data_IF_765043288125
#
_entry.id   IF_765043288125
#
_cell.length_a   1.000
_cell.length_b   1.000
_cell.length_c   1.000
_cell.angle_alpha   90.00
_cell.angle_beta   90.00
_cell.angle_gamma   90.00
#
_symmetry.space_group_name_H-M   'P 1'
#
loop_
_entity.id
_entity.type
_entity.pdbx_description
1 polymer ?
#
# COMPACT_ATOMS: atom_id res chain seq x y z
N UNK A 1 -21.14 -30.84 68.24
CA UNK A 1 -21.41 -29.34 67.88
C UNK A 1 -20.40 -28.58 67.72
N UNK A 2 -20.35 -27.94 67.07
CA UNK A 2 -18.81 -27.31 65.95
C UNK A 2 -18.71 -27.69 64.91
N UNK A 3 -19.10 -28.22 63.95
CA UNK A 3 -18.26 -28.20 62.23
C UNK A 3 -17.42 -26.75 61.54
N UNK A 4 -16.55 -27.06 61.90
CA UNK A 4 -15.47 -25.73 61.59
C UNK A 4 -16.04 -25.75 59.97
N UNK A 5 -16.40 -24.51 59.28
CA UNK A 5 -16.65 -24.55 57.94
C UNK A 5 -15.47 -23.48 57.28
N UNK A 6 -14.85 -24.36 56.67
CA UNK A 6 -13.36 -23.69 55.94
C UNK A 6 -14.02 -22.78 54.74
N UNK A 7 -14.51 -21.36 54.94
CA UNK A 7 -14.67 -20.45 53.74
C UNK A 7 -13.68 -20.59 53.12
N UNK A 8 -13.43 -21.21 51.72
CA UNK A 8 -12.53 -20.55 50.75
C UNK A 8 -12.74 -19.13 50.35
N UNK A 9 -12.41 -18.26 50.03
CA UNK A 9 -12.35 -16.61 49.63
C UNK A 9 -11.65 -17.29 48.29
N UNK A 10 -12.51 -17.42 46.98
CA UNK A 10 -12.49 -17.36 45.91
C UNK A 10 -12.21 -15.77 45.35
N UNK A 11 -10.67 -15.73 45.40
CA UNK A 11 -10.16 -14.55 44.83
C UNK A 11 -10.67 -14.46 43.15
N UNK A 12 -11.28 -13.77 43.22
CA UNK A 12 -12.26 -13.11 41.17
C UNK A 12 -11.15 -11.93 41.17
N UNK A 13 -10.33 -12.58 39.97
CA UNK A 13 -9.02 -11.66 39.89
C UNK A 13 -10.29 -11.48 38.25
N UNK A 14 -10.42 -9.73 38.42
CA UNK A 14 -11.01 -9.11 37.65
C UNK A 14 -10.19 -9.09 36.56
N UNK A 15 -9.93 -9.69 35.64
CA UNK A 15 -9.20 -8.99 34.37
C UNK A 15 -9.92 -8.26 33.64
N UNK A 16 -9.34 -6.84 33.89
CA UNK A 16 -9.69 -5.69 33.43
C UNK A 16 -8.66 -6.14 31.72
N UNK A 17 -9.96 -6.09 31.22
CA UNK A 17 -9.35 -6.07 29.68
C UNK A 17 -8.88 -4.96 29.56
N UNK A 18 -7.57 -4.63 28.67
CA UNK A 18 -6.54 -3.55 28.67
C UNK A 18 -7.38 -2.41 27.87
N UNK A 19 -7.89 -1.54 28.65
CA UNK A 19 -8.63 -0.30 28.31
C UNK A 19 -7.36 -0.05 27.02
N UNK A 20 -7.64 -0.07 25.72
CA UNK A 20 -6.88 0.33 24.63
C UNK A 20 -5.95 1.66 24.53
N UNK A 21 -5.03 1.78 24.56
CA UNK A 21 -4.38 2.97 24.66
C UNK A 21 -4.58 3.92 23.98
N UNK A 22 -4.51 5.15 24.31
CA UNK A 22 -4.93 5.88 23.70
C UNK A 22 -3.93 6.46 22.28
N UNK A 23 -4.36 6.19 20.93
CA UNK A 23 -3.53 6.28 20.09
C UNK A 23 -3.05 7.44 19.79
N UNK A 24 -3.93 8.50 19.94
CA UNK A 24 -3.74 10.08 19.10
C UNK A 24 -2.86 10.80 20.17
N UNK A 25 -1.84 11.66 20.00
CA UNK A 25 -1.14 12.26 20.83
C UNK A 25 -1.62 14.06 20.71
N UNK A 26 -1.14 14.97 22.24
CA UNK A 26 -1.87 16.20 22.01
C UNK A 26 -0.59 16.79 22.12
N UNK A 27 -0.43 17.90 21.41
CA UNK A 27 0.85 18.96 22.04
C UNK A 27 0.54 19.68 22.90
N UNK A 28 1.23 20.21 23.53
CA UNK A 28 0.97 21.18 24.82
C UNK A 28 0.81 22.50 24.34
N UNK A 29 0.11 23.38 24.83
CA UNK A 29 -0.09 24.63 24.66
C UNK A 29 1.08 25.54 24.02
N UNK A 30 1.36 25.62 23.05
CA UNK A 30 2.73 26.38 22.20
C UNK A 30 4.04 25.52 21.66
N UNK A 31 3.32 24.72 21.99
CA UNK A 31 4.47 23.38 21.52
C UNK A 31 5.17 23.51 20.13
N UNK A 32 6.51 23.16 20.18
CA UNK A 32 7.39 23.31 18.52
C UNK A 32 7.01 22.22 18.34
N UNK A 33 7.39 21.77 17.12
CA UNK A 33 6.82 20.40 16.12
C UNK A 33 8.91 20.19 16.68
N UNK A 34 9.06 19.10 16.52
CA UNK A 34 10.09 18.39 16.35
C UNK A 34 10.81 18.12 14.76
N UNK A 35 12.06 18.40 14.58
CA UNK A 35 12.74 18.18 13.57
C UNK A 35 12.36 16.76 12.88
N UNK A 36 11.55 16.91 11.60
CA UNK A 36 11.50 15.36 10.57
C UNK A 36 12.21 15.31 9.47
N UNK A 37 12.57 14.04 8.93
CA UNK A 37 12.59 14.47 7.26
C UNK A 37 11.32 13.63 6.80
N UNK A 38 10.69 14.08 5.32
CA UNK A 38 10.10 13.21 4.78
C UNK A 38 10.02 11.51 4.62
N UNK A 39 11.52 11.45 4.71
CA UNK A 39 12.27 10.03 4.33
C UNK A 39 11.66 8.95 5.72
N UNK A 40 11.48 9.58 6.52
CA UNK A 40 11.15 9.10 7.80
C UNK A 40 9.95 7.97 7.87
N UNK A 41 8.85 8.50 6.79
CA UNK A 41 7.78 7.94 6.78
C UNK A 41 7.65 7.17 4.99
N UNK A 42 8.68 6.49 5.17
CA UNK A 42 8.70 5.58 3.63
C UNK A 42 7.78 4.41 4.06
N UNK A 43 7.63 3.84 5.06
CA UNK A 43 6.65 2.66 5.88
C UNK A 43 5.46 2.99 5.50
N UNK A 44 4.97 4.05 5.31
CA UNK A 44 3.64 4.36 4.99
C UNK A 44 2.93 4.35 3.57
N UNK A 45 4.28 4.28 2.58
CA UNK A 45 3.84 4.34 1.57
C UNK A 45 3.57 2.85 0.48
N UNK A 46 2.48 3.06 0.06
CA UNK A 46 1.29 1.45 -0.07
C UNK A 46 -0.13 2.10 -0.25
N UNK A 47 -0.60 0.96 -0.71
CA UNK A 47 -2.13 1.00 -0.64
C UNK A 47 -2.78 0.01 0.83
N UNK A 48 -3.76 0.65 1.35
CA UNK A 48 -4.01 -0.43 2.82
C UNK A 48 -5.74 -0.59 2.63
N UNK A 49 -6.03 -1.25 3.37
CA UNK A 49 -7.15 -1.82 3.11
C UNK A 49 -8.20 -2.56 4.61
N UNK A 50 -9.37 -1.81 4.87
CA UNK A 50 -9.69 -2.76 6.47
C UNK A 50 -11.05 -2.26 6.69
N UNK A 51 -11.83 -2.24 8.07
CA UNK A 51 -12.58 -1.57 8.27
C UNK A 51 -12.75 -0.51 8.88
N UNK A 52 -14.25 0.88 8.54
CA UNK A 52 -13.54 1.95 9.00
C UNK A 52 -15.22 1.93 9.79
N UNK A 53 -15.62 3.19 9.73
CA UNK A 53 -17.10 3.66 10.76
C UNK A 53 -17.79 2.36 10.81
N UNK A 54 -18.17 2.06 12.10
CA UNK A 54 -19.17 1.48 11.83
C UNK A 54 -19.48 0.23 11.24
N UNK A 55 -17.55 -0.90 10.67
CA UNK A 55 -17.25 -1.76 10.35
C UNK A 55 -17.80 -1.98 9.13
N UNK A 56 -17.80 -0.32 7.92
CA UNK A 56 -18.19 -0.45 6.62
C UNK A 56 -16.35 -0.61 6.05
N UNK A 57 -16.46 -0.61 4.81
CA UNK A 57 -14.62 -0.94 4.40
C UNK A 57 -14.20 0.32 4.38
N UNK A 58 -12.95 0.33 4.60
CA UNK A 58 -12.61 1.77 4.28
C UNK A 58 -10.83 1.53 3.52
N UNK A 59 -10.38 2.68 3.20
CA UNK A 59 -9.35 2.52 1.88
C UNK A 59 -8.56 3.63 2.38
N UNK A 60 -7.64 3.20 2.38
CA UNK A 60 -6.23 4.49 2.79
C UNK A 60 -4.91 3.96 1.65
N UNK A 61 -4.16 5.27 1.21
CA UNK A 61 -3.49 5.05 0.30
C UNK A 61 -2.02 6.37 0.28
N UNK A 62 -1.01 5.86 0.21
CA UNK A 62 0.49 7.17 0.09
C UNK A 62 1.45 6.64 -0.95
N UNK A 63 1.21 7.92 -1.74
CA UNK A 63 2.06 7.98 -3.14
C UNK A 63 3.53 7.85 -2.04
N UNK A 64 4.69 7.77 -2.58
CA UNK A 64 6.07 7.88 -2.58
C UNK A 64 6.08 9.64 -2.49
N UNK A 65 7.19 10.11 -1.75
CA UNK A 65 7.01 11.71 -1.51
C UNK A 65 7.77 12.24 -2.89
N UNK A 66 7.32 13.47 -3.34
CA UNK A 66 7.34 14.05 -4.88
C UNK A 66 7.61 15.61 -4.22
N UNK A 67 8.89 16.47 -4.62
CA UNK A 67 9.06 17.77 -4.29
C UNK A 67 9.22 17.49 -2.47
N UNK A 68 9.30 17.09 -1.66
CA UNK A 68 9.03 16.36 -0.29
C UNK A 68 7.60 16.28 0.11
N UNK A 69 6.90 16.08 -0.70
CA UNK A 69 5.45 16.29 -0.13
C UNK A 69 4.93 15.18 -0.65
N UNK A 70 4.41 14.11 0.59
CA UNK A 70 3.53 12.82 0.54
C UNK A 70 2.38 13.14 0.19
N UNK A 71 1.76 12.59 -0.90
CA UNK A 71 0.25 12.69 -0.87
C UNK A 71 -0.71 11.32 -0.59
N UNK A 72 -1.84 11.37 -0.02
CA UNK A 72 -2.15 10.11 0.27
C UNK A 72 -4.06 10.91 0.55
N UNK A 73 -4.61 9.66 0.15
CA UNK A 73 -6.00 9.51 0.27
C UNK A 73 -6.35 8.52 0.99
N UNK A 74 -7.66 8.44 1.60
CA UNK A 74 -8.84 7.81 2.72
C UNK A 74 -9.99 7.76 1.66
N UNK A 75 -10.60 6.49 1.86
CA UNK A 75 -11.88 6.43 1.42
C UNK A 75 -12.67 5.83 2.20
N UNK A 76 -13.49 6.08 2.56
CA UNK A 76 -15.01 5.49 3.46
C UNK A 76 -15.89 5.16 2.37
N UNK A 77 -15.99 3.75 2.29
CA UNK A 77 -17.61 3.19 1.74
C UNK A 77 -18.47 2.96 2.93
N UNK A 78 -19.55 2.79 2.28
CA UNK A 78 -21.08 2.46 3.18
C UNK A 78 -21.16 1.11 2.60
N UNK A 79 -21.78 0.79 3.52
CA UNK A 79 -22.43 -1.16 3.99
C UNK A 79 -22.57 -1.80 2.42
N UNK A 80 -22.72 -0.92 1.56
CA UNK A 80 -23.71 -1.73 0.25
C UNK A 80 -22.22 -1.28 -0.76
N UNK A 81 -21.36 -0.61 -0.61
CA UNK A 81 -20.05 -0.29 -0.88
C UNK A 81 -19.78 0.56 -1.80
N UNK A 82 -20.80 1.69 -1.78
CA UNK A 82 -20.87 2.77 -2.54
C UNK A 82 -19.30 4.02 -1.65
N UNK A 83 -19.23 4.89 -2.55
CA UNK A 83 -18.20 5.88 -1.80
C UNK A 83 -19.55 6.67 -0.70
N UNK A 84 -19.28 6.53 0.36
CA UNK A 84 -19.69 7.57 1.74
C UNK A 84 -18.92 9.34 1.70
N UNK A 85 -17.75 9.07 1.59
CA UNK A 85 -16.64 10.22 1.88
C UNK A 85 -15.47 9.87 1.28
N UNK A 86 -14.00 10.76 1.05
CA UNK A 86 -13.27 10.62 1.41
C UNK A 86 -12.36 11.79 1.69
N UNK A 87 -10.86 11.14 1.44
CA UNK A 87 -9.92 12.71 1.99
C UNK A 87 -8.54 12.68 1.03
N UNK A 88 -8.73 13.82 0.68
CA UNK A 88 -7.21 14.46 0.10
C UNK A 88 -6.07 15.14 1.22
N UNK A 89 -4.91 14.15 1.85
CA UNK A 89 -3.90 14.20 2.28
C UNK A 89 -2.82 14.45 1.75
N UNK A 90 -2.42 15.37 2.84
CA UNK A 90 -0.79 16.19 2.16
C UNK A 90 0.13 16.12 3.41
N UNK A 91 1.08 15.36 3.76
CA UNK A 91 2.50 15.49 4.38
C UNK A 91 3.35 16.50 3.95
N UNK A 92 3.70 17.05 4.34
CA UNK A 92 4.58 18.58 4.04
C UNK A 92 5.75 19.05 4.97
N UNK A 93 6.48 19.40 4.42
CA UNK A 93 7.63 20.15 5.14
C UNK A 93 7.08 21.74 5.68
N UNK A 94 7.54 21.74 6.91
CA UNK A 94 6.70 23.07 7.82
C UNK A 94 8.27 23.89 8.47
N UNK A 95 9.13 24.47 8.14
CA UNK A 95 10.36 24.57 8.82
C UNK A 95 11.28 23.18 8.58
N UNK A 96 11.85 22.90 9.66
CA UNK A 96 12.28 22.05 9.81
C UNK A 96 11.74 20.45 10.17
N UNK A 97 10.28 20.83 10.18
CA UNK A 97 9.48 19.80 10.93
C UNK A 97 8.35 19.72 9.25
N UNK A 98 7.56 18.62 9.77
CA UNK A 98 6.42 17.69 9.11
C UNK A 98 4.98 18.18 9.52
N UNK A 99 3.99 19.17 8.54
CA UNK A 99 2.68 19.15 9.08
C UNK A 99 1.59 18.21 7.65
N UNK A 100 0.55 17.26 8.49
CA UNK A 100 -0.44 16.89 7.52
C UNK A 100 -1.58 17.81 7.40
N UNK A 101 -1.62 17.68 6.34
CA UNK A 101 -2.81 19.02 6.09
C UNK A 101 -3.79 17.61 5.14
N UNK A 102 -5.43 17.72 5.51
CA UNK A 102 -6.17 17.39 4.66
C UNK A 102 -7.47 18.31 4.33
N UNK A 103 -8.20 17.65 3.59
CA UNK A 103 -9.53 18.10 3.06
C UNK A 103 -10.40 16.93 2.92
N UNK A 104 -11.69 16.86 3.73
CA UNK A 104 -12.80 15.75 2.94
C UNK A 104 -13.63 16.27 1.95
N UNK A 105 -13.66 15.54 1.33
CA UNK A 105 -15.05 15.33 0.28
C UNK A 105 -16.16 14.42 -0.10
N UNK A 106 -17.47 14.92 -0.32
CA UNK A 106 -17.92 13.63 -0.84
C UNK A 106 -18.07 13.00 -1.16
N UNK A 107 -19.30 12.33 -2.08
CA UNK A 107 -19.15 11.16 -2.95
C UNK A 107 -18.98 11.90 -4.36
N UNK A 108 -19.19 12.93 -4.45
CA UNK A 108 -19.63 13.40 -5.71
C UNK A 108 -18.64 14.82 -5.71
N UNK A 109 -17.36 14.82 -4.81
CA UNK A 109 -16.02 15.53 -4.68
C UNK A 109 -16.71 16.75 -4.03
N UNK A 110 -17.92 17.40 -3.54
CA UNK A 110 -18.04 18.93 -2.83
C UNK A 110 -17.27 18.72 -1.54
N UNK A 111 -16.47 19.48 -1.52
CA UNK A 111 -15.37 19.57 -0.33
C UNK A 111 -16.51 20.18 1.15
N UNK A 112 -15.55 19.48 2.39
CA UNK A 112 -16.57 20.22 3.62
C UNK A 112 -15.70 21.18 3.92
N UNK A 113 -14.32 21.06 3.63
CA UNK A 113 -14.15 22.75 4.09
C UNK A 113 -13.79 23.66 2.67
N UNK A 114 -13.95 25.23 3.02
CA UNK A 114 -13.64 26.51 2.34
C UNK A 114 -13.03 25.78 1.32
N UNK A 115 -12.95 26.71 0.42
CA UNK A 115 -12.15 26.70 -0.72
C UNK A 115 -10.87 26.78 -0.45
N UNK A 116 -10.09 27.42 0.20
CA UNK A 116 -9.13 28.13 0.51
C UNK A 116 -8.15 27.47 2.02
N UNK A 117 -9.66 26.98 2.78
CA UNK A 117 -9.12 26.07 4.22
C UNK A 117 -9.07 24.66 4.01
N UNK A 118 -7.89 23.91 5.08
CA UNK A 118 -7.62 23.02 5.25
C UNK A 118 -7.24 22.80 6.89
N UNK A 119 -7.86 21.33 7.72
CA UNK A 119 -7.43 20.67 8.70
C UNK A 119 -5.91 20.99 8.53
N UNK A 120 -5.34 21.47 9.31
CA UNK A 120 -3.83 21.69 9.31
C UNK A 120 -3.33 20.98 11.03
N UNK A 121 -2.71 19.93 11.01
CA UNK A 121 -1.56 19.07 12.01
C UNK A 121 -0.35 18.69 12.67
N UNK A 122 0.04 19.79 13.38
CA UNK A 122 1.17 19.51 13.11
C UNK A 122 1.67 18.17 14.14
N UNK A 123 3.55 18.52 13.27
CA UNK A 123 3.66 16.84 13.71
C UNK A 123 4.41 17.27 15.39
N UNK A 124 4.12 16.45 16.58
CA UNK A 124 4.02 16.58 17.78
C UNK A 124 5.42 15.86 18.27
N UNK A 125 5.39 14.14 17.57
CA UNK A 125 6.42 13.08 17.83
C UNK A 125 6.67 12.42 16.84
N UNK A 126 7.34 12.01 16.48
CA UNK A 126 8.34 11.25 15.38
C UNK A 126 9.15 10.09 16.24
N UNK A 127 8.53 8.26 15.67
CA UNK A 127 9.54 7.51 16.49
C UNK A 127 9.54 6.44 15.33
N UNK A 128 10.54 5.49 15.17
CA UNK A 128 10.78 4.52 14.18
C UNK A 128 9.36 3.97 13.90
N UNK A 129 8.58 3.56 12.48
CA UNK A 129 7.23 3.61 12.47
C UNK A 129 6.64 4.08 12.75
N UNK A 130 6.42 5.25 13.04
CA UNK A 130 5.16 6.06 13.91
C UNK A 130 5.43 7.77 13.51
N UNK A 131 4.00 8.27 13.19
CA UNK A 131 4.25 9.81 12.89
C UNK A 131 3.15 9.96 14.02
N UNK A 132 3.56 10.90 14.99
CA UNK A 132 2.16 12.13 15.86
C UNK A 132 1.85 12.96 15.96
N UNK A 133 1.05 12.82 14.80
CA UNK A 133 0.44 14.26 14.21
C UNK A 133 -0.35 15.08 15.53
N UNK A 134 -0.80 16.17 15.78
CA UNK A 134 -1.58 16.99 17.01
C UNK A 134 -3.20 16.06 17.02
N UNK A 135 -3.79 15.71 17.80
CA UNK A 135 -5.05 14.89 17.22
C UNK A 135 -4.79 13.42 16.28
N UNK A 136 -4.01 13.42 15.67
CA UNK A 136 -3.85 12.43 14.51
C UNK A 136 -2.62 11.41 14.39
N UNK A 137 -2.61 10.36 14.30
CA UNK A 137 -1.42 9.07 14.50
C UNK A 137 -1.42 8.38 13.16
N UNK A 138 -0.37 8.04 12.37
CA UNK A 138 -0.27 7.46 11.46
C UNK A 138 0.80 6.48 12.29
N UNK A 139 0.82 4.87 12.49
CA UNK A 139 1.77 4.19 12.58
C UNK A 139 1.74 2.65 12.04
N UNK A 140 3.17 1.87 12.37
CA UNK A 140 2.40 0.52 11.73
C UNK A 140 1.75 -0.09 12.98
N UNK A 141 0.94 -1.05 12.31
CA UNK A 141 0.69 -2.60 13.15
C UNK A 141 1.52 -2.78 14.07
N UNK A 142 2.26 -3.17 13.92
CA UNK A 142 3.25 -3.85 13.94
C UNK A 142 5.03 -3.31 13.91
N UNK A 143 5.53 -2.69 14.94
CA UNK A 143 6.74 -1.62 14.97
C UNK A 143 8.28 -2.22 14.32
N UNK A 144 8.10 -4.19 14.94
CA UNK A 144 9.03 -5.31 14.71
C UNK A 144 9.20 -5.46 13.00
N UNK A 145 7.48 -5.21 12.38
CA UNK A 145 7.64 -5.64 11.07
C UNK A 145 6.76 -4.74 9.99
N UNK A 146 7.48 -3.37 9.52
CA UNK A 146 6.88 -2.68 8.63
C UNK A 146 6.19 -3.10 7.43
N UNK A 147 5.19 -2.39 7.06
CA UNK A 147 4.78 -2.78 5.99
C UNK A 147 3.31 -3.88 6.15
N UNK A 148 3.36 -4.86 7.23
CA UNK A 148 2.14 -5.82 7.82
C UNK A 148 1.07 -4.83 7.83
N UNK A 149 1.22 -3.89 8.75
CA UNK A 149 -0.55 -3.14 8.77
C UNK A 149 0.14 -1.39 8.91
N UNK A 150 -1.13 -1.11 8.94
CA UNK A 150 -1.53 0.77 8.53
C UNK A 150 -2.45 0.74 10.14
N UNK A 151 -1.68 1.47 11.05
CA UNK A 151 -2.96 2.38 12.10
C UNK A 151 -2.89 3.89 11.78
N UNK A 152 -4.41 3.86 11.55
CA UNK A 152 -4.65 5.37 11.47
C UNK A 152 -5.39 6.01 12.60
N UNK A 153 -5.27 7.05 13.47
CA UNK A 153 -6.28 6.86 14.55
C UNK A 153 -6.72 8.51 14.36
N UNK A 154 -7.96 9.13 14.54
CA UNK A 154 -8.00 10.45 15.30
C UNK A 154 -8.71 10.74 16.12
N UNK A 155 -8.49 12.10 16.70
CA UNK A 155 -9.09 12.46 17.77
C UNK A 155 -10.33 13.06 17.02
N UNK A 156 -11.54 12.67 17.82
CA UNK A 156 -12.93 13.63 17.69
C UNK A 156 -13.15 15.05 18.32
N UNK A 157 -13.24 15.66 17.90
CA UNK A 157 -14.23 16.83 18.72
C UNK A 157 -15.43 16.34 19.15
N UNK A 158 -15.23 16.70 20.46
CA UNK A 158 -16.17 16.10 21.80
C UNK A 158 -16.32 16.53 23.14
N UNK A 159 -17.83 16.95 23.84
CA UNK A 159 -17.87 17.46 24.64
C UNK A 159 -17.40 16.42 25.91
N UNK A 160 -17.24 15.77 25.62
CA UNK A 160 -16.85 14.35 26.14
C UNK A 160 -16.00 14.31 27.54
N UNK A 161 -15.40 14.39 28.28
CA UNK A 161 -14.49 14.16 29.14
C UNK A 161 -13.26 13.05 28.68
N UNK A 162 -13.80 12.36 28.53
CA UNK A 162 -12.75 10.97 27.77
C UNK A 162 -12.63 11.32 26.43
N UNK A 163 -11.11 11.24 25.84
CA UNK A 163 -10.87 11.52 24.46
C UNK A 163 -11.87 10.38 23.33
N UNK A 164 -12.33 11.07 22.68
CA UNK A 164 -12.57 9.99 21.63
C UNK A 164 -11.96 9.90 20.29
N UNK A 165 -12.04 8.60 20.01
CA UNK A 165 -10.73 8.18 18.90
C UNK A 165 -11.49 7.55 18.01
N UNK A 166 -11.55 7.87 16.31
CA UNK A 166 -11.76 6.32 15.17
C UNK A 166 -10.29 6.51 15.36
N UNK A 167 -10.06 4.46 15.29
CA UNK A 167 -9.04 4.17 15.04
C UNK A 167 -9.15 3.03 13.94
N UNK A 168 -8.93 3.05 12.90
CA UNK A 168 -8.93 2.22 11.58
C UNK A 168 -7.38 1.35 11.83
N UNK A 169 -7.78 0.53 11.71
CA UNK A 169 -6.81 -0.99 11.66
C UNK A 169 -6.45 -1.76 9.87
N UNK A 170 -5.75 -1.43 9.31
CA UNK A 170 -5.67 -1.59 7.73
C UNK A 170 -4.65 -2.98 7.38
N UNK A 171 -5.18 -3.71 7.06
CA UNK A 171 -4.10 -4.37 6.17
C UNK A 171 -3.34 -4.35 4.72
N UNK A 172 -2.54 -4.65 4.35
CA UNK A 172 -1.78 -4.36 2.54
C UNK A 172 -2.63 -4.46 1.92
N UNK A 173 -3.35 -3.75 1.33
CA UNK A 173 -4.05 -3.86 0.09
C UNK A 173 -3.19 -4.85 -0.64
N UNK A 174 -3.88 -5.96 -1.52
CA UNK A 174 -3.33 -6.73 -2.34
C UNK A 174 -2.82 -6.24 -2.93
N UNK A 175 -1.82 -6.09 -3.77
CA UNK A 175 -1.31 -5.55 -4.81
C UNK A 175 -2.32 -6.26 -6.43
N UNK A 176 -3.34 -5.34 -7.06
CA UNK A 176 -4.28 -6.10 -7.52
C UNK A 176 -3.27 -6.19 -9.33
N UNK A 177 -2.14 -7.34 -8.97
CA UNK A 177 -2.01 -8.02 -10.11
C UNK A 177 -3.03 -7.85 -11.06
N UNK A 178 -2.53 -6.79 -12.01
CA UNK A 178 -3.68 -6.74 -13.24
C UNK A 178 -4.85 -7.35 -13.01
N UNK A 179 -6.33 -6.65 -13.13
CA UNK A 179 -7.55 -7.33 -12.76
C UNK A 179 -7.63 -7.65 -14.67
N UNK A 180 -7.05 -8.95 -14.79
CA UNK A 180 -7.12 -10.15 -15.99
C UNK A 180 -9.00 -10.05 -16.31
N UNK A 181 -9.43 -10.03 -16.74
CA UNK A 181 -10.94 -10.33 -17.35
C UNK A 181 -11.09 -11.91 -18.18
N UNK A 182 -10.66 -12.95 -17.24
CA UNK A 182 -11.08 -14.07 -17.38
C UNK A 182 -12.15 -14.37 -16.67
N UNK A 183 -12.79 -14.93 -16.84
CA UNK A 183 -13.81 -15.40 -16.86
C UNK A 183 -14.65 -16.99 -16.64
N UNK A 184 -15.58 -17.55 -16.30
CA UNK A 184 -15.85 -18.69 -16.59
C UNK A 184 -15.35 -19.69 -15.72
N UNK A 185 -15.42 -21.02 -16.39
CA UNK A 185 -14.81 -22.22 -15.55
C UNK A 185 -13.24 -21.97 -15.80
N UNK A 186 -12.69 -22.86 -14.50
CA UNK A 186 -10.79 -22.96 -14.58
C UNK A 186 -10.12 -23.22 -15.64
N UNK A 187 -10.81 -24.02 -16.99
CA UNK A 187 -10.46 -24.17 -17.45
C UNK A 187 -10.35 -23.09 -18.97
N UNK A 188 -11.22 -22.28 -19.11
CA UNK A 188 -11.96 -21.11 -19.56
C UNK A 188 -10.79 -19.79 -18.59
N UNK A 189 -10.12 -19.86 -17.70
CA UNK A 189 -9.76 -18.53 -17.06
C UNK A 189 -8.50 -19.35 -17.51
N UNK A 190 -7.76 -20.57 -16.94
CA UNK A 190 -6.56 -20.88 -17.57
C UNK A 190 -5.95 -20.76 -19.30
N UNK A 191 -7.15 -21.16 -19.94
CA UNK A 191 -6.80 -20.57 -21.13
C UNK A 191 -6.89 -19.25 -21.50
N UNK A 192 -7.72 -18.66 -21.22
CA UNK A 192 -7.32 -16.91 -20.90
C UNK A 192 -6.09 -16.42 -20.82
N UNK A 193 -6.22 -16.61 -19.64
CA UNK A 193 -4.42 -16.26 -18.91
C UNK A 193 -3.76 -16.79 -19.68
N UNK A 194 -3.53 -18.36 -20.19
CA UNK A 194 -2.62 -18.42 -21.32
C UNK A 194 -2.19 -17.66 -22.27
N UNK A 195 -3.23 -16.96 -23.12
CA UNK A 195 -3.54 -16.55 -24.24
C UNK A 195 -2.67 -14.74 -23.56
N UNK A 196 -2.45 -14.42 -22.68
CA UNK A 196 -2.61 -13.19 -22.05
C UNK A 196 -0.88 -13.20 -21.73
N UNK A 197 -0.28 -14.54 -21.25
CA UNK A 197 1.04 -14.50 -21.13
C UNK A 197 2.00 -15.08 -22.54
N UNK A 198 1.12 -15.32 -23.30
CA UNK A 198 1.66 -15.41 -25.07
C UNK A 198 2.08 -14.00 -25.48
N UNK A 199 0.72 -13.08 -25.04
CA UNK A 199 0.87 -11.73 -25.58
C UNK A 199 1.97 -11.05 -24.84
N UNK A 200 2.18 -11.12 -23.47
CA UNK A 200 2.82 -10.43 -22.79
C UNK A 200 4.84 -10.64 -23.23
N UNK A 201 4.96 -12.14 -23.39
CA UNK A 201 5.82 -12.74 -24.10
C UNK A 201 6.37 -12.05 -25.05
N UNK A 202 5.58 -12.21 -26.34
CA UNK A 202 5.59 -11.37 -27.21
C UNK A 202 5.94 -9.82 -27.28
N UNK A 203 5.65 -9.41 -26.93
CA UNK A 203 6.21 -7.88 -26.47
C UNK A 203 6.96 -7.94 -25.63
N UNK A 204 7.57 -8.82 -24.76
CA UNK A 204 8.64 -8.76 -23.89
C UNK A 204 9.93 -8.47 -25.19
N UNK A 205 9.39 -10.25 -25.87
CA UNK A 205 10.73 -10.28 -27.28
C UNK A 205 10.92 -9.04 -28.23
N UNK A 206 10.00 -8.40 -28.08
CA UNK A 206 9.69 -6.96 -29.17
C UNK A 206 10.89 -6.00 -28.35
N UNK A 207 10.41 -6.14 -27.50
CA UNK A 207 11.04 -4.96 -26.89
C UNK A 207 12.83 -4.85 -26.84
N UNK A 208 13.38 -6.47 -26.10
CA UNK A 208 14.28 -6.74 -25.95
C UNK A 208 15.21 -6.57 -26.95
N UNK A 209 14.66 -6.78 -28.30
CA UNK A 209 14.73 -7.00 -29.31
C UNK A 209 15.53 -5.72 -30.04
N UNK A 210 14.61 -5.09 -29.93
CA UNK A 210 14.68 -3.35 -30.44
C UNK A 210 16.14 -2.70 -29.23
N UNK A 211 15.74 -2.86 -28.06
CA UNK A 211 16.63 -2.73 -27.26
C UNK A 211 18.26 -3.23 -27.40
N UNK A 212 18.32 -4.46 -27.65
CA UNK A 212 19.57 -5.20 -27.96
C UNK A 212 20.22 -4.52 -29.20
N UNK A 213 19.43 -4.42 -30.59
CA UNK A 213 19.72 -4.06 -31.46
C UNK A 213 20.07 -2.67 -32.00
N UNK A 214 19.99 -1.82 -30.75
CA UNK A 214 20.59 -0.54 -30.89
C UNK A 214 22.14 -0.43 -30.01
N UNK A 215 22.54 -1.69 -29.28
CA UNK A 215 23.91 -1.91 -28.92
C UNK A 215 24.73 -2.42 -29.87
N UNK A 216 25.75 -2.50 -29.89
CA UNK A 216 26.76 -3.05 -30.65
C UNK A 216 27.38 -4.79 -30.18
N UNK A 217 26.60 -5.34 -31.24
CA UNK A 217 26.46 -6.87 -30.83
C UNK A 217 27.57 -7.86 -30.18
N UNK A 218 28.83 -7.24 -30.38
CA UNK A 218 30.10 -7.74 -29.65
C UNK A 218 30.61 -6.78 -28.26
N UNK A 219 29.44 -5.97 -27.92
CA UNK A 219 29.84 -5.12 -26.51
C UNK A 219 29.61 -5.88 -25.25
N UNK A 220 30.28 -6.05 -24.42
CA UNK A 220 29.94 -6.13 -23.28
C UNK A 220 28.66 -5.86 -22.62
N UNK A 221 27.89 -4.55 -22.96
CA UNK A 221 26.62 -4.32 -22.81
C UNK A 221 25.36 -5.44 -23.47
N UNK A 222 25.84 -5.81 -24.97
CA UNK A 222 24.66 -7.02 -25.57
C UNK A 222 25.14 -8.19 -24.68
N UNK A 223 26.21 -8.61 -24.48
CA UNK A 223 26.74 -9.99 -23.86
C UNK A 223 25.62 -9.79 -22.05
N UNK A 224 25.71 -8.94 -21.50
CA UNK A 224 25.32 -8.63 -20.42
C UNK A 224 23.57 -8.94 -20.53
N UNK A 225 23.23 -7.84 -21.21
CA UNK A 225 21.52 -8.02 -21.63
C UNK A 225 21.40 -9.23 -22.60
N UNK A 226 22.05 -10.34 -22.76
CA UNK A 226 21.30 -11.74 -23.02
C UNK A 226 21.13 -12.64 -21.93
N UNK A 227 22.72 -12.22 -20.88
CA UNK A 227 22.74 -13.17 -20.01
C UNK A 227 21.40 -12.93 -19.29
N UNK A 228 20.89 -11.39 -18.99
CA UNK A 228 20.16 -11.12 -18.31
C UNK A 228 18.70 -11.34 -18.39
N UNK A 229 18.57 -11.63 -19.85
CA UNK A 229 17.41 -12.44 -20.50
C UNK A 229 17.04 -13.54 -19.99
N UNK A 230 18.27 -14.49 -20.20
CA UNK A 230 18.33 -16.31 -19.70
C UNK A 230 17.84 -16.10 -17.88
N UNK A 231 18.56 -15.19 -17.49
CA UNK A 231 18.36 -15.34 -16.20
C UNK A 231 17.19 -15.00 -15.78
N UNK A 232 16.35 -13.93 -16.14
CA UNK A 232 14.59 -13.70 -15.52
C UNK A 232 14.03 -15.24 -16.49
N UNK A 233 13.92 -15.53 -17.29
CA UNK A 233 13.71 -16.50 -17.77
C UNK A 233 13.63 -17.84 -16.66
N UNK A 234 14.75 -17.76 -16.37
CA UNK A 234 14.98 -18.90 -15.15
C UNK A 234 14.39 -18.43 -13.83
N UNK A 235 14.65 -17.31 -13.73
CA UNK A 235 13.84 -17.05 -12.28
C UNK A 235 12.35 -16.79 -12.24
N UNK A 236 11.35 -16.21 -13.31
CA UNK A 236 10.10 -16.66 -13.76
C UNK A 236 9.77 -18.13 -13.56
N UNK A 237 10.46 -18.75 -13.96
CA UNK A 237 10.24 -20.19 -14.26
C UNK A 237 9.97 -21.15 -12.72
N UNK A 238 10.93 -20.62 -12.00
CA UNK A 238 11.56 -21.26 -10.58
C UNK A 238 10.08 -20.22 -9.92
N UNK A 239 10.35 -19.27 -9.77
CA UNK A 239 9.87 -18.50 -9.19
C UNK A 239 7.59 -19.05 -9.07
N UNK A 240 7.49 -18.80 -10.59
CA UNK A 240 5.79 -19.28 -10.24
C UNK A 240 5.63 -20.70 -10.46
N UNK A 241 6.61 -21.59 -10.40
CA UNK A 241 6.72 -22.81 -10.34
C UNK A 241 6.59 -22.88 -8.64
N UNK A 242 7.10 -22.38 -7.89
CA UNK A 242 6.86 -22.10 -6.67
C UNK A 242 5.63 -21.74 -6.16
N UNK A 243 4.88 -20.87 -6.74
CA UNK A 243 3.22 -20.38 -6.69
C UNK A 243 2.83 -21.50 -7.12
N UNK A 244 2.50 -22.38 -8.03
CA UNK A 244 2.35 -23.45 -8.34
C UNK A 244 2.05 -24.24 -6.94
N UNK A 245 3.12 -24.78 -6.43
CA UNK A 245 3.31 -25.47 -5.77
C UNK A 245 2.45 -25.00 -3.85
N UNK A 246 2.92 -24.20 -4.06
CA UNK A 246 2.19 -23.87 -2.72
C UNK A 246 0.46 -23.53 -3.07
N UNK A 247 0.10 -24.22 -4.20
CA UNK A 247 -1.98 -23.76 -4.62
C UNK A 247 -1.79 -25.30 -4.58
N UNK A 248 -1.50 -26.36 -4.65
CA UNK A 248 -1.22 -27.80 -5.20
C UNK A 248 -2.80 -28.19 -4.90
N UNK A 249 -3.30 -27.83 -3.73
CA UNK A 249 -4.42 -28.75 -3.08
C UNK A 249 -5.51 -27.80 -3.48
N UNK A 250 -5.58 -26.35 -4.17
CA UNK A 250 -6.94 -26.25 -5.36
C UNK A 250 -6.84 -25.94 -6.41
N UNK A 251 -8.12 -25.71 -7.15
CA UNK A 251 -8.28 -26.24 -8.57
C UNK A 251 -8.07 -24.84 -9.56
N UNK A 252 -7.80 -23.85 -8.98
CA UNK A 252 -6.72 -22.39 -9.90
C UNK A 252 -5.11 -22.32 -9.70
N UNK A 253 -4.68 -23.20 -8.88
CA UNK A 253 -3.27 -23.62 -9.01
C UNK A 253 -2.55 -22.84 -10.30
N UNK A 254 -3.37 -23.51 -11.63
CA UNK A 254 -2.66 -23.03 -12.77
C UNK A 254 -2.58 -21.98 -13.43
N UNK A 255 -3.69 -20.74 -13.03
CA UNK A 255 -4.12 -19.67 -13.03
C UNK A 255 -3.08 -18.88 -12.32
N UNK A 256 -2.72 -19.27 -11.28
CA UNK A 256 -1.83 -18.53 -10.11
C UNK A 256 -0.54 -18.39 -10.64
N UNK A 257 0.01 -19.80 -11.21
CA UNK A 257 0.82 -19.53 -12.04
C UNK A 257 1.41 -19.05 -12.86
N UNK A 258 0.06 -18.63 -14.09
CA UNK A 258 0.28 -17.88 -15.25
C UNK A 258 0.04 -16.73 -14.72
N UNK A 259 -0.97 -15.95 -13.52
CA UNK A 259 -1.07 -14.31 -13.22
C UNK A 259 0.53 -14.20 -12.80
N UNK A 260 1.34 -15.21 -11.90
CA UNK A 260 2.69 -14.96 -11.79
C UNK A 260 3.54 -14.12 -12.83
N UNK A 261 3.42 -15.47 -13.57
CA UNK A 261 4.36 -15.19 -15.01
C UNK A 261 4.07 -13.85 -15.91
N UNK A 262 2.67 -13.41 -16.18
CA UNK A 262 2.28 -12.64 -16.58
C UNK A 262 2.79 -11.27 -16.13
N UNK A 263 2.59 -11.01 -14.35
CA UNK A 263 3.10 -10.22 -13.87
C UNK A 263 4.89 -9.61 -13.98
N UNK A 264 5.44 -10.88 -13.84
CA UNK A 264 6.84 -11.20 -13.73
C UNK A 264 7.08 -10.63 -15.31
N UNK A 265 6.33 -10.74 -16.44
CA UNK A 265 7.01 -10.62 -17.55
C UNK A 265 6.54 -9.32 -18.13
N UNK A 266 5.32 -8.57 -17.71
CA UNK A 266 5.22 -7.56 -17.94
C UNK A 266 6.46 -6.19 -17.34
N UNK A 267 6.47 -6.75 -16.04
CA UNK A 267 7.41 -5.93 -15.19
C UNK A 267 8.66 -5.83 -15.79
N UNK A 268 9.25 -6.89 -16.27
CA UNK A 268 10.87 -7.27 -17.48
C UNK A 268 10.45 -6.49 -18.07
N UNK A 269 9.40 -6.40 -18.89
CA UNK A 269 9.44 -5.39 -20.41
C UNK A 269 9.88 -3.76 -19.78
N UNK A 270 9.15 -3.52 -18.77
CA UNK A 270 8.73 -2.32 -17.81
C UNK A 270 10.79 -1.83 -18.10
N UNK A 271 11.47 -2.52 -17.63
CA UNK A 271 12.36 -2.98 -16.45
C UNK A 271 13.70 -2.74 -18.28
N UNK A 272 13.27 -3.14 -19.69
CA UNK A 272 13.78 -3.52 -20.38
C UNK A 272 13.47 -1.46 -20.99
N UNK A 273 12.20 -1.31 -21.34
CA UNK A 273 11.91 -0.28 -21.73
C UNK A 273 12.69 0.83 -20.94
N UNK A 274 12.71 1.00 -19.77
CA UNK A 274 13.23 2.22 -18.58
C UNK A 274 14.88 2.74 -18.91
N UNK A 275 15.57 1.16 -18.97
CA UNK A 275 16.90 0.86 -19.35
C UNK A 275 17.01 1.51 -20.19
N UNK A 276 17.05 1.28 -21.40
CA UNK A 276 17.49 0.75 -22.89
C UNK A 276 16.47 1.80 -24.00
N UNK A 277 15.26 2.14 -24.03
CA UNK A 277 14.25 2.59 -24.85
C UNK A 277 13.96 4.00 -24.62
N UNK A 278 14.54 4.35 -23.54
CA UNK A 278 13.82 5.77 -23.34
C UNK A 278 15.17 6.66 -22.61
N UNK A 279 14.95 8.22 -22.54
CA UNK A 279 15.25 9.17 -22.50
C UNK A 279 15.46 9.26 -20.53
N UNK A 280 16.48 10.01 -20.35
CA UNK A 280 15.79 10.92 -19.14
C UNK A 280 16.01 11.91 -19.27
N UNK A 281 15.99 12.71 -20.22
CA UNK A 281 15.06 14.09 -20.73
C UNK A 281 13.69 13.42 -21.85
N UNK A 282 13.61 14.99 -22.27
CA UNK A 282 11.95 15.00 -22.90
C UNK A 282 11.97 14.11 -24.53
N UNK A 283 13.51 13.47 -24.51
CA UNK A 283 13.45 12.98 -25.73
C UNK A 283 12.52 11.48 -26.24
N UNK A 284 11.87 11.52 -27.86
CA UNK A 284 10.86 10.57 -27.86
C UNK A 284 11.82 9.33 -27.64
N UNK A 285 11.27 7.99 -27.05
CA UNK A 285 11.37 6.92 -26.75
C UNK A 285 11.23 6.26 -27.86
N UNK A 286 12.28 5.00 -27.73
CA UNK A 286 12.39 3.96 -29.00
C UNK A 286 11.21 3.49 -29.33
N UNK A 287 10.53 3.21 -28.20
CA UNK A 287 9.68 2.39 -28.17
C UNK A 287 8.41 2.75 -27.44
N UNK A 288 7.33 2.92 -27.21
CA UNK A 288 6.04 3.54 -26.09
C UNK A 288 6.59 2.90 -24.61
N UNK A 289 6.10 3.16 -23.55
CA UNK A 289 5.96 2.93 -22.45
C UNK A 289 5.09 1.29 -22.56
N UNK A 290 5.43 0.01 -21.96
CA UNK A 290 4.61 -0.87 -22.02
C UNK A 290 3.57 -0.70 -20.69
N UNK A 291 2.23 -0.68 -21.42
CA UNK A 291 1.41 -1.13 -20.09
C UNK A 291 1.11 -2.22 -19.71
N UNK A 292 -0.04 -2.48 -18.58
CA UNK A 292 0.25 -4.18 -18.65
C UNK A 292 -0.57 -4.89 -19.37
N UNK A 293 0.12 -6.11 -19.94
CA UNK A 293 -1.04 -7.05 -20.43
C UNK A 293 -2.58 -7.29 -20.20
N UNK A 294 -3.37 -7.34 -21.41
CA UNK A 294 -4.98 -7.74 -21.08
C UNK A 294 -4.69 -8.42 -21.92
#
# INVERSE_FOLDING_TARGET
MRHIFFAVIAALAMIAAPAGAQETRLGENGFESPPASIDELDWLIGQWTGEGIQGAPAMESWLPPSGGTMIGTFVQESQDGAIMFSEHMYIMPVGDSLALKLKHFNADLTGWEEKDDMLTFRLVAIEPCAAYFNALTLRCADPDNPGSGLVAAVRMKSDNPEPQELVFRFAPAERSGGSYDCDGTTYAINRCLAAILERADERRKEYFETAIGSADNESELAGLMRKSREGFEAYRESECASVYEQWKEGSIRNAMFLRCSIRLTDQRTHDIWRNWLTYQDSSEPLLPEPLPTR
#
